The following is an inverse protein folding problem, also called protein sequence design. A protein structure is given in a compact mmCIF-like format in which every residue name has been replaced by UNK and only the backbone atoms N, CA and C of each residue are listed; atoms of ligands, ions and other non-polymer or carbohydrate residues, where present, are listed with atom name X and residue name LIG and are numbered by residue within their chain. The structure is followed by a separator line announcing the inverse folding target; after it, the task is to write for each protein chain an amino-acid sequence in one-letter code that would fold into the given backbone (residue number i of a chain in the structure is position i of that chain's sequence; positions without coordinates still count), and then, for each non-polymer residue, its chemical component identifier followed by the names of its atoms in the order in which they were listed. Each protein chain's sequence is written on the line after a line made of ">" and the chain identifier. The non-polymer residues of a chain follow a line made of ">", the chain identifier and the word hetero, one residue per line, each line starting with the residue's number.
data_IF_617607275401
#
_entry.id   IF_617607275401
#
_cell.length_a   1.000
_cell.length_b   1.000
_cell.length_c   1.000
_cell.angle_alpha   90.00
_cell.angle_beta   90.00
_cell.angle_gamma   90.00
#
_symmetry.space_group_name_H-M   'P 1'
#
loop_
_entity.id
_entity.type
_entity.pdbx_description
1 polymer ?
#
# COMPACT_ATOMS: atom_id res chain seq x y z
N UNK A 1 -28.25 -7.76 -18.55
CA UNK A 1 -26.63 -7.75 -17.85
C UNK A 1 -26.69 -6.59 -17.11
N UNK A 2 -26.71 -6.72 -15.42
CA UNK A 2 -26.08 -5.31 -14.92
C UNK A 2 -24.46 -5.04 -15.65
N UNK A 3 -24.55 -3.47 -16.03
CA UNK A 3 -23.16 -3.38 -16.07
C UNK A 3 -22.57 -3.37 -14.95
N UNK A 4 -21.51 -3.92 -14.51
CA UNK A 4 -20.48 -3.74 -13.14
C UNK A 4 -19.87 -2.24 -13.14
N UNK A 5 -20.80 -1.58 -12.26
CA UNK A 5 -20.00 0.05 -11.77
C UNK A 5 -18.67 -0.51 -11.26
N UNK A 6 -17.87 -0.16 -11.93
CA UNK A 6 -16.18 0.07 -11.91
C UNK A 6 -16.23 1.35 -10.36
N UNK A 7 -15.90 0.33 -9.40
CA UNK A 7 -14.96 1.57 -7.93
C UNK A 7 -14.10 2.29 -8.10
N UNK A 8 -13.60 3.00 -7.10
CA UNK A 8 -12.29 3.77 -7.32
C UNK A 8 -11.43 2.69 -7.18
N UNK A 9 -11.79 1.62 -6.31
CA UNK A 9 -10.23 0.67 -6.28
C UNK A 9 -10.20 0.10 -7.75
N UNK A 10 -11.27 -0.30 -8.40
CA UNK A 10 -11.07 -1.25 -9.63
C UNK A 10 -10.54 -0.44 -10.44
N UNK A 11 -10.69 1.47 -10.65
CA UNK A 11 -10.19 1.60 -11.25
C UNK A 11 -8.06 1.80 -11.23
N UNK A 12 -8.13 2.10 -9.65
CA UNK A 12 -6.87 2.20 -9.56
C UNK A 12 -5.88 1.04 -9.90
N UNK A 13 -6.95 -0.14 -9.72
CA UNK A 13 -6.67 -1.96 -10.27
C UNK A 13 -5.72 -2.04 -11.52
N UNK A 14 -7.06 -1.04 -12.33
CA UNK A 14 -6.37 -1.17 -13.56
C UNK A 14 -5.39 -0.47 -13.96
N UNK A 15 -5.31 0.55 -13.41
CA UNK A 15 -3.67 1.23 -13.81
C UNK A 15 -2.71 0.89 -13.51
N UNK A 16 -2.71 0.09 -11.54
CA UNK A 16 -1.37 -0.79 -11.49
C UNK A 16 -1.35 -2.26 -12.28
N UNK A 17 -2.67 -3.06 -12.93
CA UNK A 17 -2.69 -4.23 -13.84
C UNK A 17 -1.62 -3.60 -15.07
N UNK A 18 -2.17 -2.65 -15.25
CA UNK A 18 -1.69 -2.11 -17.02
C UNK A 18 0.17 -2.03 -16.71
N UNK A 19 0.50 -1.32 -15.54
CA UNK A 19 2.02 -0.87 -15.58
C UNK A 19 2.42 -2.14 -15.22
N UNK A 20 2.13 -2.96 -14.64
CA UNK A 20 2.74 -4.06 -14.11
C UNK A 20 2.68 -5.56 -14.86
N UNK A 21 1.75 -5.84 -15.96
CA UNK A 21 1.83 -6.13 -17.50
C UNK A 21 3.07 -5.77 -18.45
N UNK A 22 2.82 -4.29 -18.35
CA UNK A 22 3.85 -3.72 -19.20
C UNK A 22 5.22 -3.91 -18.94
N UNK A 23 6.14 -4.68 -17.53
CA UNK A 23 7.23 -4.66 -17.42
C UNK A 23 7.14 -6.05 -17.99
N UNK A 24 9.12 -5.89 -18.78
CA UNK A 24 9.80 -7.17 -18.82
C UNK A 24 10.22 -8.30 -18.64
N UNK A 25 10.30 -7.90 -17.18
CA UNK A 25 10.68 -8.56 -16.15
C UNK A 25 9.99 -9.21 -15.60
N UNK A 26 9.48 -10.39 -15.84
CA UNK A 26 8.41 -10.99 -15.21
C UNK A 26 8.45 -11.64 -13.72
N UNK A 27 9.43 -11.74 -13.22
CA UNK A 27 10.08 -11.77 -11.89
C UNK A 27 9.31 -10.41 -11.02
N UNK A 28 10.14 -9.17 -11.49
CA UNK A 28 9.61 -8.10 -11.00
C UNK A 28 7.96 -7.82 -11.12
N UNK A 29 7.54 -8.11 -12.29
CA UNK A 29 6.06 -8.04 -12.30
C UNK A 29 5.32 -8.89 -11.05
N UNK A 30 5.94 -10.10 -11.04
CA UNK A 30 5.09 -11.05 -10.03
C UNK A 30 5.22 -10.31 -8.68
N UNK A 31 6.20 -9.98 -8.11
CA UNK A 31 7.14 -9.61 -7.12
C UNK A 31 6.17 -7.99 -7.02
N UNK A 32 5.55 -7.13 -8.09
CA UNK A 32 4.83 -6.17 -7.77
C UNK A 32 3.64 -6.39 -7.49
N UNK A 33 2.74 -7.76 -8.04
CA UNK A 33 1.86 -8.39 -7.85
C UNK A 33 1.32 -8.64 -6.36
N UNK A 34 2.51 -8.71 -6.13
CA UNK A 34 2.20 -9.89 -4.33
C UNK A 34 2.57 -8.93 -3.85
N UNK A 35 3.47 -8.12 -3.72
CA UNK A 35 3.59 -6.75 -3.10
C UNK A 35 2.51 -5.77 -2.74
N UNK A 36 2.55 -5.12 -3.79
CA UNK A 36 1.47 -3.44 -4.04
C UNK A 36 -0.26 -4.12 -3.27
N UNK A 37 -0.67 -5.11 -4.28
CA UNK A 37 -1.98 -6.00 -3.47
C UNK A 37 -1.89 -5.85 -2.55
N UNK A 38 -1.16 -6.95 -1.74
CA UNK A 38 -0.88 -7.49 -0.15
C UNK A 38 -0.82 -6.47 0.37
N UNK A 39 -0.10 -5.07 0.33
CA UNK A 39 -0.20 -3.93 1.54
C UNK A 39 -1.08 -3.67 1.16
N UNK A 40 -2.03 -3.13 0.21
CA UNK A 40 -3.03 -2.83 -0.44
C UNK A 40 -4.46 -3.70 1.03
N UNK A 41 -4.45 -4.80 0.52
CA UNK A 41 -5.52 -5.65 1.39
C UNK A 41 -4.84 -6.00 3.04
N UNK A 42 -3.66 -5.49 3.30
CA UNK A 42 -3.31 -5.13 4.66
C UNK A 42 -3.54 -4.07 5.21
N UNK A 43 -3.57 -3.07 4.55
CA UNK A 43 -4.01 -1.64 4.92
C UNK A 43 -5.39 -1.78 5.01
N UNK A 44 -6.22 -2.31 4.29
CA UNK A 44 -8.25 -2.36 4.20
C UNK A 44 -8.63 -2.94 5.83
N UNK A 45 -7.90 -4.17 6.11
CA UNK A 45 -7.70 -4.82 7.22
C UNK A 45 -7.23 -4.20 8.80
N UNK A 46 -6.34 -3.44 8.18
CA UNK A 46 -5.81 -2.68 9.53
C UNK A 46 -6.57 -1.58 9.70
N UNK A 47 -6.83 -1.02 9.00
CA UNK A 47 -8.31 0.04 8.87
C UNK A 47 -9.54 0.01 9.49
N UNK A 48 -9.96 -1.21 8.87
CA UNK A 48 -11.47 -1.90 9.82
C UNK A 48 -10.92 -2.67 11.04
N UNK A 49 -9.84 -3.19 11.47
CA UNK A 49 -9.57 -3.56 13.07
C UNK A 49 -9.30 -2.51 13.69
N UNK A 50 -9.18 -1.58 13.22
CA UNK A 50 -8.81 -0.06 14.24
C UNK A 50 -9.98 0.55 14.04
N UNK A 51 -11.05 0.32 13.34
CA UNK A 51 -12.66 0.88 14.01
C UNK A 51 -12.51 2.20 12.47
N UNK A 52 -12.06 1.98 11.64
CA UNK A 52 -12.07 2.87 10.82
C UNK A 52 -13.12 2.54 10.13
N UNK A 53 -13.69 3.57 9.06
CA UNK A 53 -14.79 3.61 7.79
C UNK A 53 -14.47 2.56 7.09
N UNK A 54 -15.36 2.02 5.85
CA UNK A 54 -15.18 1.70 4.77
C UNK A 54 -14.54 2.50 3.97
N UNK A 55 -14.56 3.61 3.99
CA UNK A 55 -14.14 4.85 2.77
C UNK A 55 -12.64 5.48 3.74
N UNK A 56 -12.73 5.22 4.38
CA UNK A 56 -11.01 5.18 5.26
C UNK A 56 -10.47 4.22 4.85
N UNK A 57 -10.56 2.69 4.56
CA UNK A 57 -10.32 1.88 4.41
C UNK A 57 -9.84 1.63 2.91
N UNK A 58 -11.09 2.20 1.85
CA UNK A 58 -11.06 2.28 0.83
C UNK A 58 -10.07 3.39 0.46
N UNK A 59 -9.64 4.00 1.38
CA UNK A 59 -8.42 5.32 0.63
C UNK A 59 -7.00 4.41 0.93
N UNK A 60 -6.63 3.65 2.05
CA UNK A 60 -5.96 2.79 2.82
C UNK A 60 -5.54 1.53 1.19
N UNK A 61 -6.65 1.03 1.35
CA UNK A 61 -5.93 -0.04 0.41
C UNK A 61 -5.57 0.82 -1.60
N UNK A 62 -5.98 2.13 -1.56
CA UNK A 62 -5.54 2.67 -3.02
C UNK A 62 -3.89 3.04 -2.15
N UNK A 63 -3.54 3.67 -1.48
CA UNK A 63 -2.75 4.45 -0.86
C UNK A 63 -1.60 2.51 -0.71
N UNK A 64 -2.01 1.70 -0.28
CA UNK A 64 -0.95 0.68 0.00
C UNK A 64 -1.06 0.05 -1.80
N UNK A 65 -1.55 0.23 -2.61
CA UNK A 65 -1.66 0.27 -4.39
C UNK A 65 -0.41 0.87 -4.50
N UNK A 66 -0.17 2.06 -4.20
CA UNK A 66 0.15 2.94 -5.18
C UNK A 66 2.07 3.76 -4.45
N UNK A 67 2.03 2.80 -2.88
CA UNK A 67 3.30 3.17 -2.24
C UNK A 67 4.60 3.05 -3.05
N UNK A 68 4.44 2.51 -4.06
CA UNK A 68 5.64 1.59 -4.24
C UNK A 68 5.64 1.42 -5.61
N UNK A 69 5.14 2.61 -6.52
CA UNK A 69 5.28 2.75 -7.79
C UNK A 69 6.17 2.83 -8.57
N UNK A 70 6.93 3.99 -8.33
CA UNK A 70 8.40 4.23 -9.08
C UNK A 70 9.00 2.37 -8.80
N UNK A 71 9.20 2.33 -8.14
CA UNK A 71 10.21 0.92 -7.38
C UNK A 71 9.65 -0.05 -8.55
N UNK A 72 8.58 -0.45 -8.67
CA UNK A 72 7.94 -1.48 -9.85
C UNK A 72 8.33 -0.76 -10.97
N UNK A 73 7.82 0.24 -11.65
CA UNK A 73 7.62 0.71 -12.80
C UNK A 73 8.91 1.06 -13.35
N UNK A 74 9.93 1.73 -12.76
CA UNK A 74 11.41 2.38 -13.11
C UNK A 74 12.62 2.02 -12.37
N UNK A 75 12.34 0.55 -11.29
CA UNK A 75 13.58 0.22 -10.71
C UNK A 75 13.84 0.92 -9.77
N UNK A 76 13.29 1.92 -9.35
CA UNK A 76 13.47 2.80 -8.68
C UNK A 76 13.71 2.97 -6.96
N UNK A 77 15.09 2.81 -6.64
CA UNK A 77 15.03 2.69 -4.79
C UNK A 77 15.40 3.67 -4.41
N UNK A 78 16.25 4.47 -4.52
CA UNK A 78 16.39 5.77 -4.00
C UNK A 78 15.27 6.73 -4.17
N UNK A 79 15.22 7.90 -2.46
CA UNK A 79 14.10 8.22 -2.44
C UNK A 79 12.28 8.08 -3.45
N UNK A 80 12.27 6.46 -3.33
CA UNK A 80 11.29 6.11 -3.85
C UNK A 80 9.72 6.32 -3.09
N UNK A 81 10.16 6.25 -2.03
CA UNK A 81 8.93 7.21 -1.31
C UNK A 81 8.13 8.32 -1.98
N UNK A 82 8.75 9.41 -1.96
CA UNK A 82 8.54 10.68 -2.70
C UNK A 82 8.45 10.73 -3.92
N UNK A 83 9.02 10.13 -4.95
CA UNK A 83 8.69 9.60 -6.27
C UNK A 83 7.20 8.88 -5.93
N UNK A 84 7.16 8.25 -5.66
CA UNK A 84 5.62 7.15 -5.97
C UNK A 84 4.54 8.29 -5.06
N UNK A 85 4.66 9.21 -4.28
CA UNK A 85 3.54 10.07 -3.57
C UNK A 85 3.47 10.99 -5.23
N UNK A 86 4.32 11.63 -5.58
CA UNK A 86 4.28 12.08 -7.05
C UNK A 86 3.40 11.59 -8.23
N UNK A 87 3.29 10.55 -8.26
CA UNK A 87 3.67 9.46 -9.21
C UNK A 87 1.94 9.28 -8.91
N UNK A 88 1.20 8.52 -7.71
CA UNK A 88 0.77 8.50 -7.11
C UNK A 88 -0.71 9.56 -7.62
N UNK A 89 -0.09 11.18 -6.79
CA UNK A 89 -1.28 12.11 -7.57
C UNK A 89 -1.31 11.99 -8.51
N UNK A 90 -0.72 11.94 -9.50
CA UNK A 90 -0.74 11.65 -11.12
C UNK A 90 -2.24 10.75 -11.53
N UNK A 91 -1.94 9.51 -10.99
CA UNK A 91 -2.87 8.79 -10.78
C UNK A 91 -4.34 8.77 -10.82
N UNK A 92 -4.22 9.37 -9.25
CA UNK A 92 -5.07 10.21 -8.82
C UNK A 92 -6.48 10.99 -9.29
N UNK A 93 -5.24 11.88 -9.72
CA UNK A 93 -5.98 13.09 -10.67
C UNK A 93 -6.23 12.41 -12.22
N UNK A 94 -5.83 11.42 -12.75
CA UNK A 94 -6.20 10.62 -14.08
C UNK A 94 -7.63 9.73 -13.82
N UNK A 95 -7.41 9.46 -13.07
CA UNK A 95 -8.47 8.34 -12.66
C UNK A 95 -10.15 9.57 -11.91
N UNK A 96 -9.62 10.31 -11.30
CA UNK A 96 -10.72 11.30 -10.83
C UNK A 96 -11.49 10.58 -10.15
N UNK A 97 -12.95 11.38 -9.86
CA UNK A 97 -13.19 10.79 -8.37
C UNK A 97 -13.00 11.09 -7.07
N UNK A 98 -11.69 11.77 -6.67
CA UNK A 98 -11.12 11.79 -5.88
C UNK A 98 -11.34 13.42 -5.43
N UNK A 99 -11.10 14.19 -3.86
CA UNK A 99 -11.43 15.14 -3.76
C UNK A 99 -9.65 15.24 -3.47
N UNK A 100 -9.76 16.77 -3.25
CA UNK A 100 -8.31 17.31 -3.30
C UNK A 100 -7.92 16.44 -1.67
N UNK A 101 -8.70 16.86 -0.53
CA UNK A 101 -8.00 15.82 0.32
C UNK A 101 -8.23 14.64 0.67
N UNK A 102 -8.66 13.57 0.08
CA UNK A 102 -8.00 12.55 -0.18
C UNK A 102 -6.96 12.11 -0.78
N UNK A 103 -6.65 12.86 -2.09
CA UNK A 103 -5.56 13.17 -2.71
C UNK A 103 -4.14 13.33 -2.06
N UNK A 104 -4.61 14.26 -1.14
CA UNK A 104 -3.49 14.95 -0.11
C UNK A 104 -3.21 13.85 1.11
N UNK A 105 -4.10 13.29 1.15
CA UNK A 105 -4.01 12.05 2.69
C UNK A 105 -3.19 10.54 1.97
N UNK A 106 -3.69 10.31 0.79
CA UNK A 106 -3.06 9.04 -0.27
C UNK A 106 -1.93 9.78 0.03
N UNK A 107 -1.64 10.95 -0.68
CA UNK A 107 -0.04 11.28 -0.90
C UNK A 107 1.36 11.61 0.22
N UNK A 108 0.93 12.03 1.12
CA UNK A 108 1.06 12.02 2.24
C UNK A 108 1.36 11.14 2.75
N UNK A 109 0.52 9.78 3.03
CA UNK A 109 0.91 8.54 3.96
C UNK A 109 1.92 7.75 2.61
N UNK A 110 1.79 7.89 1.31
CA UNK A 110 3.22 7.36 0.16
C UNK A 110 4.18 7.92 0.63
N UNK A 111 4.54 9.56 0.49
CA UNK A 111 5.58 10.33 1.21
C UNK A 111 6.27 9.99 2.63
N UNK A 112 5.85 9.67 3.22
CA UNK A 112 6.04 9.21 5.06
C UNK A 112 6.10 7.41 4.97
N UNK A 113 5.63 6.86 4.02
CA UNK A 113 5.73 5.33 4.81
C UNK A 113 7.16 4.98 4.49
N UNK A 114 8.12 4.84 4.14
CA UNK A 114 9.72 4.69 4.15
C UNK A 114 10.52 4.95 5.68
N UNK A 115 9.65 5.89 6.33
CA UNK A 115 10.32 6.18 7.29
C UNK A 115 9.39 5.61 8.81
N UNK A 116 10.11 4.24 8.83
CA UNK A 116 9.11 3.69 10.25
C UNK A 116 9.38 3.77 10.89
N UNK A 117 10.60 4.56 11.56
CA UNK A 117 11.01 4.72 12.97
C UNK A 117 10.01 6.11 13.24
N UNK A 118 9.66 6.93 12.47
CA UNK A 118 9.00 7.56 12.54
C UNK A 118 7.27 7.37 12.74
N UNK A 119 6.76 8.17 13.94
CA UNK A 119 5.27 8.43 14.18
C UNK A 119 4.47 9.25 13.43
N UNK A 120 3.66 9.23 12.58
CA UNK A 120 2.76 10.31 11.77
C UNK A 120 1.47 9.94 12.31
N UNK A 121 0.71 10.62 11.04
CA UNK A 121 -1.04 10.82 11.70
C UNK A 121 -1.25 9.29 11.33
N UNK A 122 -2.76 8.82 11.99
CA UNK A 122 -3.12 7.53 12.34
C UNK A 122 -3.57 7.18 10.68
N UNK A 123 -3.65 7.85 9.47
CA UNK A 123 -3.66 7.24 8.40
C UNK A 123 -2.40 6.87 7.59
N UNK A 124 -1.46 7.81 8.13
CA UNK A 124 0.20 7.13 7.56
C UNK A 124 0.59 5.85 8.09
N UNK A 125 0.40 6.15 9.65
CA UNK A 125 0.62 4.59 10.36
C UNK A 125 0.38 3.34 9.74
N UNK A 126 -1.12 3.50 9.36
CA UNK A 126 -1.91 2.28 8.93
C UNK A 126 -0.93 2.05 7.27
N UNK A 127 -0.83 2.79 6.52
CA UNK A 127 0.04 2.34 5.58
C UNK A 127 1.74 2.10 5.53
N UNK A 128 2.13 2.26 7.24
CA UNK A 128 3.53 1.88 7.48
C UNK A 128 3.67 0.46 7.82
N UNK A 129 2.55 0.19 8.27
CA UNK A 129 1.72 -0.97 9.33
C UNK A 129 1.74 -2.25 8.29
N UNK A 130 0.77 -1.78 7.14
CA UNK A 130 0.37 -3.02 6.10
C UNK A 130 1.92 -3.07 5.20
N UNK A 131 2.46 -2.51 5.15
CA UNK A 131 3.66 -2.71 4.11
C UNK A 131 5.05 -3.28 5.29
N UNK A 132 5.21 -3.54 6.63
CA UNK A 132 5.40 -3.81 7.38
C UNK A 132 5.00 -5.47 7.85
N UNK A 133 3.31 -5.23 7.89
CA UNK A 133 2.64 -6.53 8.34
C UNK A 133 3.24 -7.61 6.36
N UNK A 134 2.74 -6.87 5.38
CA UNK A 134 3.22 -8.02 4.42
C UNK A 134 4.27 -8.32 4.11
N UNK A 135 5.39 -7.73 4.72
CA UNK A 135 6.96 -8.25 4.06
C UNK A 135 6.98 -9.71 5.23
N UNK A 136 6.51 -9.35 6.34
CA UNK A 136 6.30 -10.64 7.39
C UNK A 136 5.32 -11.52 7.24
N UNK A 137 4.28 -11.58 6.71
CA UNK A 137 3.52 -12.50 5.83
C UNK A 137 3.77 -13.45 4.65
N UNK A 138 4.66 -12.58 3.91
CA UNK A 138 5.23 -13.04 2.59
C UNK A 138 6.12 -14.14 2.43
N UNK A 139 6.42 -13.93 3.56
CA UNK A 139 7.74 -15.12 4.26
C UNK A 139 8.01 -15.51 5.36
N UNK A 140 6.83 -15.88 6.39
CA UNK A 140 6.63 -16.14 7.21
C UNK A 140 7.58 -16.80 8.22
N UNK A 141 8.94 -17.35 7.29
CA UNK A 141 10.11 -17.95 8.07
C UNK A 141 11.34 -17.11 7.46
N UNK A 142 11.12 -15.95 7.55
CA UNK A 142 12.39 -14.65 7.20
C UNK A 142 12.53 -14.33 8.92
N UNK A 143 13.19 -13.82 9.29
CA UNK A 143 13.47 -13.50 10.44
C UNK A 143 13.42 -12.23 10.83
N UNK A 144 14.29 -11.47 9.94
CA UNK A 144 14.27 -9.84 9.51
C UNK A 144 13.24 -9.06 9.93
N UNK A 145 11.99 -9.25 8.98
CA UNK A 145 10.87 -8.57 9.13
C UNK A 145 10.34 -8.69 10.75
N UNK A 146 10.46 -10.04 11.04
CA UNK A 146 9.89 -10.37 12.41
C UNK A 146 10.49 -10.14 13.54
N UNK A 147 12.06 -9.43 13.77
CA UNK A 147 12.43 -8.90 14.66
C UNK A 147 12.15 -7.56 14.77
N UNK A 148 11.53 -6.79 13.48
CA UNK A 148 11.59 -5.28 14.00
C UNK A 148 10.28 -4.92 14.92
N UNK A 149 10.88 -4.03 15.27
CA UNK A 149 9.77 -3.45 16.66
C UNK A 149 7.99 -2.80 16.28
N UNK A 150 7.92 -3.05 14.66
CA UNK A 150 6.66 -2.74 14.13
C UNK A 150 5.91 -3.77 14.19
N UNK A 151 6.47 -5.06 13.31
CA UNK A 151 6.27 -5.87 13.11
C UNK A 151 5.30 -6.75 14.39
N UNK A 152 6.39 -6.61 15.73
CA UNK A 152 5.88 -7.05 16.83
C UNK A 152 4.80 -6.73 17.30
N UNK A 153 4.72 -5.49 17.32
CA UNK A 153 3.69 -4.92 17.78
C UNK A 153 2.36 -4.81 17.47
N UNK A 154 2.38 -5.01 15.52
CA UNK A 154 0.96 -5.89 14.93
C UNK A 154 0.93 -7.37 15.44
N UNK A 155 1.85 -7.92 15.74
CA UNK A 155 1.90 -9.40 15.92
C UNK A 155 0.75 -9.67 17.49
N UNK A 156 1.21 -8.37 18.75
CA UNK A 156 0.85 -8.67 19.56
C UNK A 156 -1.22 -8.07 19.11
N UNK A 157 -1.34 -7.11 18.68
CA UNK A 157 -2.50 -6.12 18.10
C UNK A 157 -3.46 -7.15 17.47
N UNK A 158 -2.50 -8.04 16.76
CA UNK A 158 -3.62 -9.11 15.99
C UNK A 158 -3.73 -10.46 16.20
N UNK A 159 -2.76 -10.76 17.52
CA UNK A 159 -3.22 -11.79 18.15
C UNK A 159 -2.31 -13.11 17.36
N UNK A 160 -1.33 -12.16 16.71
CA UNK A 160 -0.26 -13.65 16.34
C UNK A 160 1.15 -14.35 17.04
N UNK A 161 1.48 -15.34 16.95
CA UNK A 161 2.22 -15.77 17.58
C UNK A 161 3.21 -15.86 16.58
N UNK A 162 4.46 -15.41 16.41
CA UNK A 162 5.75 -16.28 15.72
C UNK A 162 7.01 -17.62 16.66
N UNK A 163 6.04 -18.57 16.75
CA UNK A 163 7.23 -19.63 17.56
C UNK A 163 7.64 -20.53 16.72
#
# INVERSE_FOLDING_TARGET
>A
MHERQYTRVDTIRNYLDDMLKGLEDKETARNGYVHLYGVGQAAAMIALKRGYSREVAELAVIAGMLHDWCKYERNLDDDHAHISAKDARAVLEKAGNFTVEEMDRIETAIYKHSDKSAVDSEFDEILKDADTLQHVLRNPVEDYWHVKPRAQKLFEEFGLTAE
#
